data_IF_837128704913
#
_entry.id   IF_837128704913
#
_cell.length_a   1.000
_cell.length_b   1.000
_cell.length_c   1.000
_cell.angle_alpha   90.00
_cell.angle_beta   90.00
_cell.angle_gamma   90.00
#
_symmetry.space_group_name_H-M   'P 1'
#
loop_
_entity.id
_entity.type
_entity.pdbx_description
1 polymer ?
#
# COMPACT_ATOMS: atom_id res chain seq x y z
N UNK A 1 7.53 0.64 12.63
CA UNK A 1 5.62 1.08 12.50
C UNK A 1 5.59 0.24 10.70
N UNK A 2 4.26 -0.37 11.43
CA UNK A 2 3.93 -1.67 10.02
C UNK A 2 2.80 -0.97 9.54
N UNK A 3 2.38 -0.24 8.14
CA UNK A 3 1.31 0.45 7.83
C UNK A 3 1.09 -0.45 6.66
N UNK A 4 -0.31 -0.62 6.66
CA UNK A 4 -1.22 -1.58 6.20
C UNK A 4 -2.39 -0.56 4.90
N UNK A 5 -2.21 -0.41 3.83
CA UNK A 5 -2.51 0.52 3.13
C UNK A 5 -3.70 -0.28 1.66
N UNK A 6 -4.98 -0.13 2.11
CA UNK A 6 -5.91 -1.13 0.74
C UNK A 6 -6.33 -0.24 -0.01
N UNK A 7 -6.29 -1.20 -1.05
CA UNK A 7 -6.31 -0.35 -2.76
C UNK A 7 -7.63 -1.08 -3.10
N UNK A 8 -8.75 -0.19 -3.07
CA UNK A 8 -9.96 -0.90 -3.71
C UNK A 8 -10.10 -0.39 -5.25
N UNK A 9 -10.50 -1.53 -5.84
CA UNK A 9 -10.27 -1.02 -7.56
C UNK A 9 -10.93 0.34 -7.84
N UNK A 10 -10.42 0.98 -8.65
CA UNK A 10 -10.21 2.39 -9.48
C UNK A 10 -9.78 3.56 -8.88
N UNK A 11 -9.00 3.30 -7.55
CA UNK A 11 -7.90 3.88 -6.34
C UNK A 11 -7.71 4.94 -7.52
N UNK A 12 -6.76 6.09 -7.15
CA UNK A 12 -6.21 7.35 -7.63
C UNK A 12 -4.44 6.74 -7.70
N UNK A 13 -4.18 6.63 -8.84
CA UNK A 13 -2.72 6.00 -9.19
C UNK A 13 -2.19 6.93 -8.67
N UNK A 14 -2.02 8.63 -9.28
CA UNK A 14 -1.16 9.41 -8.27
C UNK A 14 -0.94 9.98 -6.72
N UNK A 15 -2.09 9.41 -6.83
CA UNK A 15 -2.39 9.54 -4.38
C UNK A 15 -1.40 8.75 -4.06
N UNK A 16 -2.01 7.11 -4.23
CA UNK A 16 -1.32 6.38 -4.12
C UNK A 16 0.59 6.54 -4.46
N UNK A 17 1.15 6.73 -5.74
CA UNK A 17 2.06 6.72 -5.73
C UNK A 17 2.97 7.66 -5.13
N UNK A 18 2.78 8.57 -4.50
CA UNK A 18 2.73 9.80 -3.89
C UNK A 18 3.03 9.61 -2.67
N UNK A 19 1.64 8.83 -2.27
CA UNK A 19 2.28 8.62 -0.74
C UNK A 19 3.39 7.37 -0.42
N UNK A 20 3.65 6.24 -1.71
CA UNK A 20 4.51 5.03 -1.36
C UNK A 20 5.94 5.91 -1.92
N UNK A 21 6.08 7.26 -2.58
CA UNK A 21 7.02 7.58 -2.88
C UNK A 21 7.87 8.04 -1.54
N UNK A 22 6.91 8.91 -0.98
CA UNK A 22 6.88 9.81 0.71
C UNK A 22 7.64 8.86 1.38
N UNK A 23 7.12 7.45 1.61
CA UNK A 23 7.14 6.77 2.84
C UNK A 23 8.67 6.31 2.10
N UNK A 24 8.85 5.68 1.34
CA UNK A 24 9.97 5.35 0.74
C UNK A 24 11.74 6.30 1.08
N UNK A 25 11.02 7.51 0.71
CA UNK A 25 12.22 8.32 0.50
C UNK A 25 12.42 8.24 1.95
N UNK A 26 11.11 8.52 3.09
CA UNK A 26 11.44 9.07 4.73
C UNK A 26 12.23 7.65 5.38
N UNK A 27 12.25 6.38 4.61
CA UNK A 27 12.63 5.39 5.35
C UNK A 27 14.59 5.37 4.94
N UNK A 28 14.33 5.53 3.58
CA UNK A 28 15.66 5.89 2.84
C UNK A 28 16.77 6.68 3.84
N UNK A 29 16.17 8.29 3.35
CA UNK A 29 16.62 9.36 3.65
C UNK A 29 17.04 9.80 5.37
N UNK A 30 16.23 9.43 5.88
CA UNK A 30 15.74 9.49 7.55
C UNK A 30 16.00 8.42 8.62
N UNK A 31 16.08 7.64 8.13
CA UNK A 31 16.40 6.24 8.68
C UNK A 31 14.42 5.76 9.36
N UNK A 32 13.94 6.32 8.76
CA UNK A 32 12.22 6.15 9.72
C UNK A 32 12.18 4.48 9.33
N UNK A 33 11.77 3.67 10.40
CA UNK A 33 11.73 2.49 10.51
C UNK A 33 9.83 2.32 10.29
N UNK A 34 9.70 2.89 8.77
CA UNK A 34 8.14 2.48 8.16
C UNK A 34 8.46 1.60 7.01
N UNK A 35 7.29 0.54 7.43
CA UNK A 35 7.35 -0.57 6.75
C UNK A 35 5.51 -0.34 5.76
N UNK A 36 5.81 -0.27 4.61
CA UNK A 36 4.21 -0.42 4.36
C UNK A 36 3.84 -1.47 3.25
N UNK A 37 2.85 -2.10 3.70
CA UNK A 37 2.25 -3.36 2.67
C UNK A 37 0.91 -3.13 2.88
N UNK A 38 1.20 -3.19 1.11
CA UNK A 38 -0.45 -3.33 0.20
C UNK A 38 -1.50 -4.00 0.41
N UNK A 39 -2.59 -3.85 0.45
CA UNK A 39 -3.65 -4.75 0.11
C UNK A 39 -4.64 -4.74 -0.70
N UNK A 40 -5.38 -5.90 -0.96
CA UNK A 40 -6.71 -5.61 -1.62
C UNK A 40 -7.41 -6.70 -1.89
N UNK A 41 -8.49 -6.63 -2.69
CA UNK A 41 -9.42 -7.99 -2.81
C UNK A 41 -8.46 -9.08 -3.78
N UNK A 42 -8.03 -8.30 -4.32
CA UNK A 42 -7.31 -9.82 -5.27
C UNK A 42 -6.05 -9.11 -5.65
N UNK A 43 -4.95 -10.06 -5.74
CA UNK A 43 -3.77 -9.53 -5.86
C UNK A 43 -3.55 -8.67 -6.93
N UNK A 44 -4.12 -8.81 -8.10
CA UNK A 44 -4.16 -7.55 -9.28
C UNK A 44 -5.20 -5.98 -8.99
N UNK A 45 -4.74 -5.23 -8.47
CA UNK A 45 -5.65 -4.23 -8.45
C UNK A 45 -5.84 -3.10 -9.09
N UNK A 46 -6.93 -2.65 -10.30
CA UNK A 46 -6.86 -2.03 -11.14
C UNK A 46 -7.35 -0.41 -10.71
N UNK A 47 -6.19 0.52 -10.95
CA UNK A 47 -6.42 1.78 -10.11
C UNK A 47 -6.85 2.66 -11.56
N UNK A 48 -6.85 3.66 -11.77
CA UNK A 48 -7.94 4.99 -12.30
C UNK A 48 -7.37 4.69 -13.77
N UNK A 49 -8.10 4.89 -14.61
CA UNK A 49 -7.00 4.63 -16.40
C UNK A 49 -6.96 3.59 -16.21
N UNK A 50 -7.38 2.56 -15.80
CA UNK A 50 -6.69 1.14 -16.14
C UNK A 50 -5.10 0.28 -16.13
N UNK A 51 -4.64 1.08 -15.13
CA UNK A 51 -3.44 1.00 -14.43
C UNK A 51 -3.52 0.05 -13.26
N UNK A 52 -2.72 -1.26 -13.69
CA UNK A 52 -2.45 -2.54 -13.52
C UNK A 52 -1.70 -2.33 -11.47
N UNK A 53 -2.09 -2.96 -10.92
CA UNK A 53 -1.37 -2.89 -9.67
C UNK A 53 -1.95 -4.32 -8.52
N UNK A 54 0.06 -4.50 -8.92
CA UNK A 54 -0.12 -5.73 -7.82
C UNK A 54 0.20 -5.57 -6.42
N UNK A 55 -0.34 -5.77 -5.56
CA UNK A 55 -0.61 -5.49 -3.67
C UNK A 55 0.10 -6.70 -2.99
N UNK A 56 0.91 -6.30 -2.48
CA UNK A 56 1.46 -7.44 -1.37
C UNK A 56 0.96 -8.37 -1.32
N UNK A 57 -0.55 -8.22 -0.66
CA UNK A 57 -1.20 -9.28 0.23
C UNK A 57 -2.44 -9.07 -0.08
N UNK A 58 -2.89 -10.17 -0.34
CA UNK A 58 -4.93 -10.35 -0.60
C UNK A 58 -5.35 -9.80 0.43
N UNK A 59 -6.69 -9.49 0.80
CA UNK A 59 -7.86 -9.31 2.26
C UNK A 59 -7.30 -10.58 2.94
N UNK A 60 -7.73 -11.90 2.75
CA UNK A 60 -7.72 -13.07 3.10
C UNK A 60 -6.71 -13.49 3.98
N UNK A 61 -5.54 -12.88 3.54
CA UNK A 61 -4.03 -12.83 4.30
C UNK A 61 -3.69 -12.66 5.21
N UNK A 62 -4.45 -11.13 5.37
CA UNK A 62 -4.33 -10.23 6.32
C UNK A 62 -4.88 -10.25 7.71
N UNK A 63 -4.07 -10.05 9.03
CA UNK A 63 -4.65 -9.79 10.06
C UNK A 63 -4.49 -8.19 10.37
N UNK A 64 -5.43 -7.36 11.34
CA UNK A 64 -5.53 -6.28 11.22
C UNK A 64 -4.15 -6.18 12.92
N UNK A 65 -4.07 -7.01 13.50
CA UNK A 65 -3.56 -7.37 14.90
C UNK A 65 -1.99 -6.82 14.40
N UNK A 66 -1.39 -7.15 13.10
CA UNK A 66 0.34 -7.33 13.01
C UNK A 66 0.18 -5.88 12.35
N UNK A 67 -0.53 -4.77 12.49
CA UNK A 67 -0.27 -3.26 11.83
C UNK A 67 -0.67 -2.51 12.79
N UNK A 68 0.54 -0.86 12.58
CA UNK A 68 0.26 0.24 13.62
C UNK A 68 -1.28 0.48 13.11
N UNK A 69 -0.76 0.90 11.71
CA UNK A 69 -1.80 1.73 11.12
C UNK A 69 -2.57 1.18 9.92
N UNK A 70 -4.08 1.81 9.39
CA UNK A 70 -4.24 0.96 8.52
C UNK A 70 -4.88 2.21 7.31
#
# INVERSE_FOLDING_TARGET
MKLLVFLAKGFETIEFSAFIDVMGWAKTDFDCKIDVVTCGLNQKVISSFNVPVLVDKVMDEVSADGYDAL
#
